data_IF_767354795041
#
_entry.id   IF_767354795041
#
_cell.length_a   1.000
_cell.length_b   1.000
_cell.length_c   1.000
_cell.angle_alpha   90.00
_cell.angle_beta   90.00
_cell.angle_gamma   90.00
#
_symmetry.space_group_name_H-M   'P 1'
#
loop_
_entity.id
_entity.type
_entity.pdbx_description
1 polymer ?
#
# COMPACT_ATOMS: atom_id res chain seq x y z
N UNK A 1 21.00 -44.25 43.95
CA UNK A 1 20.76 -43.09 44.03
C UNK A 1 21.32 -42.44 42.90
N UNK A 2 20.46 -42.16 41.99
CA UNK A 2 20.54 -41.70 40.27
C UNK A 2 20.01 -40.11 40.45
N UNK A 3 20.44 -39.49 40.30
CA UNK A 3 20.25 -38.38 39.93
C UNK A 3 19.58 -37.41 39.17
N UNK A 4 18.47 -37.60 38.39
CA UNK A 4 17.94 -37.08 36.83
C UNK A 4 17.95 -35.04 37.18
N UNK A 5 18.95 -34.62 36.67
CA UNK A 5 19.11 -33.58 35.77
C UNK A 5 17.69 -33.21 35.34
N UNK A 6 16.75 -32.25 35.02
CA UNK A 6 16.29 -32.21 34.19
C UNK A 6 16.93 -30.74 32.94
N UNK A 7 17.12 -31.43 32.22
CA UNK A 7 17.79 -30.59 30.97
C UNK A 7 16.57 -29.52 30.57
N UNK A 8 16.42 -28.59 30.36
CA UNK A 8 15.83 -27.08 30.52
C UNK A 8 16.59 -26.60 29.22
N UNK A 9 15.84 -27.50 27.90
CA UNK A 9 15.70 -27.14 26.83
C UNK A 9 15.26 -25.44 26.63
N UNK A 10 15.74 -24.16 27.41
CA UNK A 10 14.91 -22.88 26.64
C UNK A 10 15.32 -22.69 25.12
N UNK A 11 14.58 -22.90 24.54
CA UNK A 11 14.22 -22.15 23.28
C UNK A 11 14.00 -20.82 23.18
N UNK A 12 15.14 -20.41 23.02
CA UNK A 12 14.88 -18.17 22.98
C UNK A 12 15.23 -18.72 21.23
N UNK A 13 13.11 -18.66 21.07
CA UNK A 13 13.26 -17.95 19.65
C UNK A 13 13.23 -16.74 19.71
N UNK A 14 13.78 -16.07 18.95
CA UNK A 14 14.00 -14.28 19.01
C UNK A 14 12.10 -13.55 18.51
N UNK A 15 11.88 -12.94 19.75
CA UNK A 15 10.62 -12.42 18.89
C UNK A 15 10.72 -11.45 18.77
N UNK A 16 10.11 -11.92 17.22
CA UNK A 16 10.14 -10.66 16.17
C UNK A 16 8.69 -9.65 16.42
N UNK A 17 9.66 -8.46 17.16
CA UNK A 17 8.17 -7.68 17.58
C UNK A 17 8.25 -6.79 16.29
N UNK A 18 7.05 -7.48 15.40
CA UNK A 18 6.44 -6.13 14.64
C UNK A 18 5.73 -5.22 15.75
N UNK A 19 5.81 -3.89 14.71
CA UNK A 19 5.17 -2.74 15.33
C UNK A 19 4.09 -3.02 15.05
N UNK A 20 3.18 -2.08 16.01
CA UNK A 20 1.48 -2.14 15.77
C UNK A 20 0.57 -1.41 14.79
N UNK A 21 -0.19 -1.94 14.24
CA UNK A 21 -0.66 -1.14 13.11
C UNK A 21 -1.11 0.45 13.20
N UNK A 22 -1.17 0.71 14.84
CA UNK A 22 -1.77 2.20 15.18
C UNK A 22 -0.50 2.90 15.22
N UNK A 23 1.02 2.36 15.17
CA UNK A 23 1.92 3.27 15.01
C UNK A 23 2.79 3.85 13.52
N UNK A 24 1.88 2.60 13.26
CA UNK A 24 2.49 3.47 11.13
C UNK A 24 0.76 4.19 10.97
N UNK A 25 0.20 4.07 11.58
CA UNK A 25 -0.94 5.21 10.88
C UNK A 25 -0.82 6.34 11.87
N UNK A 26 0.04 5.87 13.52
CA UNK A 26 0.71 7.76 13.73
C UNK A 26 1.42 8.16 13.26
N UNK A 27 2.82 7.45 12.48
CA UNK A 27 3.52 8.32 11.60
C UNK A 27 2.86 9.07 10.42
N UNK A 28 1.73 8.22 9.87
CA UNK A 28 1.33 9.51 8.87
C UNK A 28 0.49 10.44 9.02
N UNK A 29 0.07 10.83 10.34
CA UNK A 29 -0.48 11.47 10.86
C UNK A 29 0.34 12.97 11.39
N UNK A 30 1.59 12.57 11.87
CA UNK A 30 2.17 13.06 12.14
C UNK A 30 3.43 13.65 11.41
N UNK A 31 3.61 12.98 10.12
CA UNK A 31 4.39 13.72 8.70
C UNK A 31 4.14 15.10 8.65
N UNK A 32 5.40 15.84 8.72
CA UNK A 32 4.54 17.48 8.27
C UNK A 32 4.47 17.00 6.70
N UNK A 33 5.16 16.57 6.11
CA UNK A 33 5.00 16.35 4.67
C UNK A 33 4.31 15.38 4.44
N UNK A 34 3.35 15.60 2.92
CA UNK A 34 3.03 14.29 2.38
C UNK A 34 2.80 14.72 0.84
N UNK A 35 3.62 14.07 0.30
CA UNK A 35 3.50 14.33 -1.82
C UNK A 35 3.83 13.23 -2.50
N UNK A 36 3.56 13.50 -3.39
CA UNK A 36 4.25 13.16 -4.16
C UNK A 36 5.46 13.79 -5.46
N UNK A 37 6.17 12.81 -5.49
CA UNK A 37 7.91 12.98 -5.92
C UNK A 37 7.79 12.22 -7.26
N UNK A 38 8.72 13.12 -8.31
CA UNK A 38 9.27 12.08 -9.21
C UNK A 38 10.67 11.92 -9.29
N UNK A 39 11.12 10.33 -9.52
CA UNK A 39 12.48 10.24 -9.02
C UNK A 39 13.51 10.81 -10.15
N UNK A 40 14.41 11.18 -9.54
CA UNK A 40 15.52 11.30 -11.04
C UNK A 40 16.44 10.21 -10.48
N UNK A 41 16.81 9.75 -9.29
CA UNK A 41 17.99 8.71 -9.81
C UNK A 41 17.41 7.93 -7.71
N UNK A 42 18.10 6.86 -8.36
CA UNK A 42 17.93 5.83 -6.40
C UNK A 42 19.51 5.37 -7.04
N UNK A 43 19.97 5.65 -5.66
CA UNK A 43 21.41 4.70 -5.40
C UNK A 43 21.51 3.71 -4.17
N UNK A 44 21.91 2.78 -4.67
CA UNK A 44 21.79 1.45 -3.47
C UNK A 44 22.18 1.79 -2.76
N UNK A 45 22.24 1.16 -1.11
CA UNK A 45 23.32 0.75 -0.38
C UNK A 45 24.18 -0.05 -0.52
N UNK A 46 25.56 0.42 0.22
CA UNK A 46 26.74 -0.57 -0.11
C UNK A 46 26.56 -2.28 0.38
N UNK A 47 25.37 -2.60 0.50
CA UNK A 47 24.94 -4.05 0.96
C UNK A 47 23.84 -4.45 0.69
N UNK A 48 23.35 -5.69 1.43
CA UNK A 48 22.10 -6.19 0.45
C UNK A 48 20.93 -5.73 0.99
N UNK A 49 20.64 -4.90 1.87
CA UNK A 49 19.45 -3.84 2.53
C UNK A 49 19.85 -3.06 3.43
N UNK A 50 19.37 -1.38 3.55
CA UNK A 50 19.89 -0.17 3.69
C UNK A 50 19.21 1.03 3.37
N UNK A 51 19.72 1.97 3.67
CA UNK A 51 18.69 2.97 3.15
C UNK A 51 19.42 3.13 1.40
N UNK A 52 18.47 2.77 0.73
CA UNK A 52 18.60 3.83 -0.81
C UNK A 52 18.78 5.41 -0.77
N UNK A 53 19.33 6.29 -1.44
CA UNK A 53 19.69 7.56 -1.55
C UNK A 53 18.39 8.04 -2.91
N UNK A 54 17.48 8.33 -2.52
CA UNK A 54 16.40 8.65 -3.60
C UNK A 54 16.69 10.13 -3.74
N UNK A 55 16.98 10.46 -4.75
CA UNK A 55 17.17 12.09 -5.60
C UNK A 55 15.34 12.37 -6.28
N UNK A 56 14.72 13.39 -5.48
CA UNK A 56 13.55 13.49 -6.23
C UNK A 56 12.92 14.91 -6.58
N UNK A 57 12.16 14.84 -7.74
CA UNK A 57 11.23 16.07 -7.61
C UNK A 57 10.20 16.63 -6.93
N UNK A 58 9.58 17.33 -6.00
CA UNK A 58 8.49 17.35 -5.58
C UNK A 58 7.46 17.86 -6.78
N UNK A 59 6.24 17.20 -6.74
CA UNK A 59 5.24 17.46 -8.13
C UNK A 59 4.02 17.18 -7.53
N UNK A 60 3.36 17.30 -6.35
CA UNK A 60 2.34 17.22 -5.48
C UNK A 60 2.70 17.60 -4.13
N UNK A 61 1.68 17.63 -3.73
CA UNK A 61 1.78 18.66 -2.22
C UNK A 61 0.57 17.93 -1.92
N UNK A 62 -0.03 17.60 -0.78
CA UNK A 62 -1.37 17.25 -0.04
C UNK A 62 -1.26 18.05 1.30
N UNK A 63 0.16 17.93 2.11
CA UNK A 63 -0.04 18.30 3.24
C UNK A 63 1.84 19.11 3.61
N UNK A 64 1.77 20.20 4.42
CA UNK A 64 3.37 20.50 5.00
C UNK A 64 4.09 21.56 4.30
N UNK A 65 5.50 21.96 3.72
CA UNK A 65 6.54 22.65 4.17
C UNK A 65 7.53 22.55 2.55
N UNK A 66 7.03 21.28 2.06
CA UNK A 66 7.76 21.32 0.67
C UNK A 66 7.52 22.29 -0.52
N UNK A 67 8.11 22.64 -1.23
CA UNK A 67 7.93 23.40 -2.32
C UNK A 67 7.71 22.92 -3.84
N UNK A 68 6.69 22.43 -4.69
CA UNK A 68 6.38 21.95 -5.97
C UNK A 68 7.77 22.10 -6.61
N UNK A 69 8.08 21.27 -7.49
CA UNK A 69 9.52 21.80 -8.23
C UNK A 69 10.80 21.94 -7.70
N UNK A 70 10.93 21.43 -5.74
CA UNK A 70 12.02 21.60 -5.09
C UNK A 70 12.26 20.07 -5.37
N UNK A 71 13.62 20.10 -5.63
CA UNK A 71 14.52 19.02 -5.31
C UNK A 71 15.08 18.57 -4.44
N UNK A 72 14.91 17.14 -3.76
CA UNK A 72 15.14 16.82 -2.65
C UNK A 72 15.44 15.43 -2.44
N UNK A 73 16.50 14.83 -1.33
CA UNK A 73 17.46 13.78 -1.45
C UNK A 73 17.14 13.49 0.34
N UNK A 74 16.49 12.01 -0.33
CA UNK A 74 15.80 11.50 1.31
C UNK A 74 16.37 9.78 0.68
N UNK A 75 16.27 8.78 2.51
CA UNK A 75 16.31 7.39 2.70
C UNK A 75 15.10 7.15 2.25
N UNK A 76 15.09 6.09 1.66
CA UNK A 76 14.07 4.83 1.59
C UNK A 76 15.03 3.57 2.25
N UNK A 77 14.09 2.96 2.98
CA UNK A 77 14.56 1.56 3.46
C UNK A 77 14.45 0.51 1.95
N UNK A 78 15.16 0.06 1.67
CA UNK A 78 15.15 -0.81 0.63
C UNK A 78 16.29 -2.40 0.71
N UNK A 79 15.65 -3.11 0.03
CA UNK A 79 16.33 -4.31 -0.06
C UNK A 79 16.43 -4.50 -1.87
N UNK A 80 17.60 -5.71 -1.83
CA UNK A 80 17.57 -6.82 -3.02
C UNK A 80 17.22 -8.48 -2.54
N UNK A 81 16.62 -8.93 -3.74
CA UNK A 81 16.05 -10.00 -3.31
C UNK A 81 16.92 -11.37 -2.59
N UNK A 82 16.41 -11.73 -2.08
CA UNK A 82 17.37 -12.82 -0.88
C UNK A 82 17.61 -12.46 0.64
N UNK A 83 17.37 -10.75 0.45
CA UNK A 83 18.06 -10.34 1.63
C UNK A 83 17.47 -9.08 2.45
N UNK A 84 15.89 -9.64 2.63
CA UNK A 84 14.82 -9.16 3.59
C UNK A 84 15.43 -9.26 5.41
N UNK A 85 15.73 -8.01 5.85
CA UNK A 85 16.29 -8.43 7.30
C UNK A 85 14.38 -8.34 7.90
N UNK A 86 14.45 -9.39 9.22
CA UNK A 86 13.72 -9.37 10.06
C UNK A 86 13.16 -8.16 10.76
N UNK A 87 12.15 -7.47 11.32
CA UNK A 87 12.00 -6.72 11.67
C UNK A 87 10.62 -5.48 11.54
N UNK A 88 10.70 -4.33 12.40
CA UNK A 88 9.38 -3.30 11.96
C UNK A 88 9.78 -2.46 10.90
N UNK A 89 10.61 -2.54 9.95
CA UNK A 89 10.64 -1.78 8.92
C UNK A 89 9.97 -2.11 7.45
N UNK A 90 9.11 -1.23 7.29
CA UNK A 90 9.05 -1.40 5.74
C UNK A 90 9.96 -1.13 4.48
N UNK A 91 10.23 -2.61 3.59
CA UNK A 91 11.10 -2.56 3.11
C UNK A 91 10.56 -2.55 1.91
N UNK A 92 11.59 -1.60 0.84
CA UNK A 92 11.20 -1.29 -0.43
C UNK A 92 12.05 -1.88 -1.27
N UNK A 93 11.36 -3.02 -1.94
CA UNK A 93 12.57 -3.38 -3.24
C UNK A 93 13.05 -2.62 -3.86
N UNK A 94 14.50 -2.95 -4.06
CA UNK A 94 15.09 -2.11 -4.98
C UNK A 94 15.15 -2.17 -6.13
N UNK A 95 14.76 -3.27 -6.73
CA UNK A 95 15.01 -2.87 -8.73
C UNK A 95 13.46 -2.83 -8.41
N UNK A 96 12.05 -2.85 -8.19
CA UNK A 96 10.90 -1.79 -8.48
C UNK A 96 11.27 -0.11 -8.13
N UNK A 97 11.56 0.19 -7.02
CA UNK A 97 12.24 1.49 -6.78
C UNK A 97 13.02 2.22 -7.17
N UNK A 98 13.86 1.53 -8.05
CA UNK A 98 14.77 1.69 -9.12
C UNK A 98 14.28 1.97 -10.69
N UNK A 99 12.97 1.79 -10.66
CA UNK A 99 12.17 1.73 -12.22
C UNK A 99 11.39 2.30 -12.20
N UNK A 100 11.04 2.82 -10.45
CA UNK A 100 10.03 3.70 -10.37
C UNK A 100 9.90 5.13 -10.66
N UNK A 101 8.82 5.97 -11.41
CA UNK A 101 8.82 6.93 -11.79
C UNK A 101 8.29 8.37 -10.66
N UNK A 102 7.41 7.25 -10.09
CA UNK A 102 7.01 8.41 -8.94
C UNK A 102 6.71 7.78 -7.36
N UNK A 103 6.69 8.44 -6.75
CA UNK A 103 6.83 7.78 -4.85
C UNK A 103 5.76 8.86 -4.32
N UNK A 104 4.66 8.46 -3.67
CA UNK A 104 4.03 8.82 -2.24
C UNK A 104 4.70 8.58 -1.05
N UNK A 105 4.69 9.92 -0.74
CA UNK A 105 6.00 9.51 0.97
C UNK A 105 4.95 10.64 1.99
N UNK A 106 5.03 10.06 3.46
CA UNK A 106 4.99 10.66 4.06
C UNK A 106 6.29 10.93 5.34
N UNK A 107 7.08 11.78 5.67
CA UNK A 107 7.74 13.08 5.45
C UNK A 107 8.02 13.66 6.88
N UNK A 108 9.40 14.14 7.33
CA UNK A 108 9.27 15.23 8.45
C UNK A 108 9.46 16.29 8.03
N UNK A 109 9.45 17.53 8.36
CA UNK A 109 9.69 18.60 8.13
C UNK A 109 11.27 18.86 7.96
N UNK A 110 11.58 20.24 7.48
CA UNK A 110 12.74 21.04 7.53
C UNK A 110 13.57 20.71 6.02
N UNK A 111 14.87 21.07 6.09
CA UNK A 111 15.70 21.15 4.74
C UNK A 111 15.91 19.74 4.07
N UNK A 112 16.42 18.75 4.89
CA UNK A 112 16.06 17.55 4.65
C UNK A 112 15.53 16.55 5.03
N UNK A 113 14.32 16.14 4.35
CA UNK A 113 12.90 15.52 4.73
C UNK A 113 13.32 13.95 5.16
N UNK A 114 13.00 13.49 6.20
CA UNK A 114 13.26 12.20 5.67
C UNK A 114 12.01 11.59 5.92
N UNK A 115 11.56 9.85 5.71
CA UNK A 115 10.20 9.17 5.45
C UNK A 115 10.10 8.67 6.96
N UNK A 116 8.96 9.02 7.50
CA UNK A 116 8.35 8.36 8.75
C UNK A 116 7.74 7.28 8.66
N UNK A 117 8.36 6.18 9.32
CA UNK A 117 8.51 4.56 9.30
C UNK A 117 8.17 3.73 8.34
N UNK A 118 9.13 5.01 7.23
CA UNK A 118 9.54 3.74 6.04
C UNK A 118 7.90 3.54 5.18
N UNK A 119 6.62 5.03 4.75
CA UNK A 119 6.07 5.28 4.62
C UNK A 119 6.10 6.20 3.31
N UNK A 120 6.01 4.75 2.20
CA UNK A 120 6.65 5.18 0.72
C UNK A 120 5.58 3.98 0.16
N UNK A 121 4.86 4.98 -1.49
CA UNK A 121 4.38 4.02 -2.21
C UNK A 121 4.88 4.40 -3.57
N UNK A 122 5.18 3.08 -4.11
CA UNK A 122 5.45 3.41 -5.57
C UNK A 122 4.36 3.84 -6.38
N UNK A 123 3.55 4.84 -7.52
CA UNK A 123 2.99 5.12 -7.82
C UNK A 123 3.20 5.22 -9.35
N UNK A 124 1.90 5.23 -9.92
CA UNK A 124 2.14 5.22 -11.67
C UNK A 124 2.54 6.35 -12.30
N UNK A 125 1.56 7.23 -11.80
CA UNK A 125 1.37 8.85 -12.04
C UNK A 125 1.05 9.90 -10.77
N UNK A 126 1.26 10.97 -11.00
CA UNK A 126 1.00 11.92 -10.03
C UNK A 126 -0.32 12.19 -9.96
N UNK A 127 -1.51 12.65 -8.85
CA UNK A 127 -2.63 12.84 -8.88
C UNK A 127 -3.14 14.22 -8.21
N UNK A 128 -3.92 14.39 -8.27
CA UNK A 128 -4.67 15.52 -7.48
C UNK A 128 -4.92 15.60 -6.27
N UNK A 129 -4.99 13.94 -5.67
CA UNK A 129 -5.90 13.04 -4.75
C UNK A 129 -4.75 12.22 -3.85
N UNK A 130 -4.83 12.24 -2.51
CA UNK A 130 -3.39 11.16 -2.61
C UNK A 130 -4.05 9.13 -2.28
N UNK A 131 -2.90 8.56 -3.06
CA UNK A 131 -3.20 7.24 -2.76
C UNK A 131 -3.18 6.50 -1.52
N UNK A 132 -2.59 7.12 -0.63
CA UNK A 132 -2.22 6.42 0.78
C UNK A 132 -3.25 7.48 1.79
N UNK A 133 -4.22 7.13 2.11
CA UNK A 133 -5.08 7.84 3.17
C UNK A 133 -4.17 7.78 4.53
N UNK A 134 -4.23 9.27 5.35
CA UNK A 134 -3.48 9.34 6.37
C UNK A 134 -4.07 8.87 7.44
N UNK A 135 -5.38 7.68 7.72
CA UNK A 135 -5.57 7.45 8.62
C UNK A 135 -5.65 5.59 9.11
N UNK A 136 -5.48 5.21 7.65
CA UNK A 136 -5.05 4.33 7.39
C UNK A 136 -3.59 3.86 7.08
N UNK A 137 -3.53 2.19 7.26
CA UNK A 137 -2.61 1.68 6.78
C UNK A 137 -2.70 0.86 5.13
N UNK A 138 -3.62 1.20 4.51
CA UNK A 138 -3.95 0.89 3.09
C UNK A 138 -3.47 2.05 2.32
N UNK A 139 -3.03 2.10 1.19
CA UNK A 139 -2.75 2.55 0.26
C UNK A 139 -3.88 1.68 -1.23
N UNK A 140 -4.28 2.67 -1.80
CA UNK A 140 -5.24 2.97 -2.87
C UNK A 140 -4.44 1.64 -3.61
N UNK A 141 -4.86 0.40 -3.97
CA UNK A 141 -3.95 -0.38 -4.83
C UNK A 141 -4.09 0.29 -6.30
N UNK A 142 -2.74 -0.11 -6.90
CA UNK A 142 -2.47 0.82 -8.29
C UNK A 142 -2.76 -0.89 -9.43
N UNK A 143 -3.03 -1.94 -8.57
CA UNK A 143 -3.73 -2.95 -9.00
C UNK A 143 -5.67 -2.42 -9.02
N UNK A 144 -5.59 -1.95 -10.49
CA UNK A 144 -7.56 -2.23 -10.51
C UNK A 144 -7.89 -3.13 -9.75
N UNK A 145 -9.34 -3.09 -8.81
CA UNK A 145 -9.81 -3.95 -8.53
C UNK A 145 -10.16 -4.52 -9.57
N UNK A 146 -9.99 -5.90 -9.68
CA UNK A 146 -10.52 -6.55 -10.61
C UNK A 146 -11.78 -6.99 -9.51
N UNK A 147 -12.62 -6.02 -9.69
CA UNK A 147 -14.45 -6.87 -9.38
C UNK A 147 -13.85 -8.46 -10.14
N UNK A 148 -13.79 -9.36 -8.86
CA UNK A 148 -13.95 -10.57 -8.93
C UNK A 148 -15.07 -11.02 -10.41
N UNK A 149 -14.70 -11.30 -11.82
CA UNK A 149 -16.10 -11.35 -12.14
C UNK A 149 -17.02 -12.00 -11.75
N UNK A 150 -18.05 -11.10 -11.02
CA UNK A 150 -19.34 -11.90 -10.23
C UNK A 150 -19.61 -12.60 -11.62
N UNK A 151 -19.42 -14.30 -10.93
CA UNK A 151 -19.61 -15.15 -12.05
C UNK A 151 -20.54 -14.95 -12.43
N UNK A 152 -20.17 -15.25 -14.08
CA UNK A 152 -21.02 -15.02 -15.40
C UNK A 152 -22.02 -16.23 -15.13
N UNK A 153 -23.24 -16.30 -14.75
CA UNK A 153 -24.40 -17.21 -15.00
C UNK A 153 -24.58 -16.46 -16.29
N UNK A 154 -23.88 -17.44 -17.26
CA UNK A 154 -23.58 -17.01 -18.50
C UNK A 154 -22.84 -17.95 -19.77
N UNK A 155 -22.64 -18.94 -19.63
CA UNK A 155 -22.59 -19.54 -20.98
C UNK A 155 -22.66 -21.32 -20.60
N UNK A 156 -22.13 -21.89 -19.69
CA UNK A 156 -22.28 -23.18 -19.39
C UNK A 156 -24.18 -23.84 -18.79
N UNK A 157 -24.87 -22.92 -18.79
CA UNK A 157 -26.37 -23.65 -18.50
C UNK A 157 -27.53 -24.12 -19.77
N UNK A 158 -26.55 -23.85 -20.95
CA UNK A 158 -27.27 -24.29 -22.10
C UNK A 158 -26.76 -25.69 -22.16
N UNK A 159 -26.90 -26.68 -21.63
CA UNK A 159 -26.79 -27.47 -22.60
C UNK A 159 -27.65 -28.65 -21.38
N UNK A 160 -27.73 -28.46 -20.03
CA UNK A 160 -28.19 -29.09 -18.99
C UNK A 160 -29.96 -29.07 -18.86
N UNK A 161 -30.23 -28.02 -19.80
CA UNK A 161 -32.07 -28.03 -20.07
C UNK A 161 -33.15 -29.11 -21.09
N UNK A 162 -31.85 -30.40 -21.85
CA UNK A 162 -32.54 -31.63 -21.96
C UNK A 162 -32.67 -32.58 -21.17
N UNK A 163 -32.38 -32.84 -19.67
CA UNK A 163 -32.07 -33.62 -19.23
C UNK A 163 -33.15 -33.09 -18.01
N UNK A 164 -34.03 -32.37 -18.18
CA UNK A 164 -35.56 -32.67 -16.76
C UNK A 164 -34.82 -32.65 -14.77
N UNK A 165 -33.84 -32.19 -14.45
CA UNK A 165 -33.54 -32.31 -13.32
C UNK A 165 -33.55 -30.92 -12.91
N UNK A 166 -33.81 -30.54 -11.89
CA UNK A 166 -34.33 -29.44 -10.93
C UNK A 166 -32.98 -29.06 -10.67
N UNK A 167 -32.84 -27.41 -10.72
CA UNK A 167 -31.19 -26.70 -10.00
C UNK A 167 -32.16 -25.68 -9.27
N UNK A 168 -32.09 -25.75 -7.67
CA UNK A 168 -32.55 -25.10 -6.71
C UNK A 168 -31.94 -23.87 -6.85
N UNK A 169 -32.80 -22.68 -6.63
CA UNK A 169 -32.76 -21.35 -6.14
C UNK A 169 -31.89 -20.62 -6.53
N UNK A 170 -31.35 -20.01 -6.94
CA UNK A 170 -30.48 -18.66 -6.90
C UNK A 170 -31.57 -17.74 -6.61
N UNK A 171 -31.59 -17.44 -5.47
CA UNK A 171 -33.06 -16.79 -4.20
C UNK A 171 -31.95 -14.88 -4.13
N UNK A 172 -32.27 -13.96 -4.81
CA UNK A 172 -32.65 -13.10 -5.04
C UNK A 172 -33.93 -11.99 -4.85
N UNK A 173 -34.45 -11.84 -3.36
CA UNK A 173 -35.87 -11.07 -4.04
C UNK A 173 -35.21 -9.34 -4.18
N UNK A 174 -36.16 -9.22 -5.58
CA UNK A 174 -36.35 -7.93 -5.94
C UNK A 174 -38.21 -7.25 -5.20
N UNK A 175 -38.04 -6.37 -4.87
CA UNK A 175 -39.05 -5.44 -4.08
C UNK A 175 -38.76 -4.11 -4.99
N UNK A 176 -40.16 -4.03 -6.05
CA UNK A 176 -41.09 -2.67 -6.75
C UNK A 176 -40.29 -1.65 -6.82
N UNK A 177 -40.14 -1.00 -7.47
CA UNK A 177 -40.41 0.59 -8.37
C UNK A 177 -41.97 0.96 -7.85
N UNK A 178 -42.00 2.12 -7.65
CA UNK A 178 -43.15 2.78 -7.91
C UNK A 178 -42.70 4.41 -7.96
N UNK A 179 -43.83 5.00 -9.19
CA UNK A 179 -43.57 6.07 -10.20
C UNK A 179 -43.50 6.99 -9.31
N UNK A 180 -43.23 8.03 -9.93
CA UNK A 180 -43.28 9.83 -9.76
C UNK A 180 -42.14 10.86 -9.72
N UNK A 181 -42.02 11.92 -10.68
CA UNK A 181 -40.94 12.96 -11.23
C UNK A 181 -40.40 13.37 -10.78
N UNK A 182 -38.70 13.51 -11.30
CA UNK A 182 -37.90 14.47 -11.11
C UNK A 182 -37.90 16.16 -11.29
N UNK A 183 -37.77 16.51 -10.34
CA UNK A 183 -37.23 17.51 -10.60
C UNK A 183 -36.17 18.34 -11.83
N UNK A 184 -35.66 19.17 -12.37
CA UNK A 184 -34.11 19.28 -13.06
C UNK A 184 -33.30 20.31 -12.21
N UNK A 185 -32.37 20.04 -11.81
CA UNK A 185 -31.18 21.45 -12.06
C UNK A 185 -30.46 20.91 -12.54
N UNK A 186 -30.10 21.54 -13.67
CA UNK A 186 -29.70 22.43 -14.99
C UNK A 186 -27.75 22.77 -14.36
N UNK A 187 -26.56 22.24 -15.13
CA UNK A 187 -25.71 23.57 -15.77
C UNK A 187 -24.84 23.69 -14.02
N UNK A 188 -23.49 24.87 -14.26
CA UNK A 188 -22.46 24.34 -15.96
C UNK A 188 -21.26 23.49 -15.86
#
# INVERSE_FOLDING_TARGET
>A
MSACLPVWLGLDTPAFAAMPPEAFIQARQTAVNHVHVRIESVTPPSGGAGDCSVSATVVQIFRGDLTRGQVITFPVSCYRYGELQPGNQLWTDFEALSHAQYLEAFMSGGPAPVVLSDQVEIITAPREWPFCATDSVICETSIVAVEAPSQSCGFFDRAWTLWGLVGEDCGGKAGKEEDGPLPALRMR
#
